data_IF_217080826679
#
_entry.id   IF_217080826679
#
_cell.length_a   1.000
_cell.length_b   1.000
_cell.length_c   1.000
_cell.angle_alpha   90.00
_cell.angle_beta   90.00
_cell.angle_gamma   90.00
#
_symmetry.space_group_name_H-M   'P 1'
#
loop_
_entity.id
_entity.type
_entity.pdbx_description
1 polymer ?
#
# COMPACT_ATOMS: atom_id res chain seq x y z
N UNK A 1 23.95 29.43 18.62
CA UNK A 1 22.98 28.97 17.60
C UNK A 1 22.91 28.86 16.50
N UNK A 2 22.35 27.57 15.98
CA UNK A 2 22.10 27.11 14.43
C UNK A 2 20.59 28.10 14.18
N UNK A 3 21.36 29.20 13.12
CA UNK A 3 19.98 30.08 12.53
C UNK A 3 19.87 29.73 11.15
N UNK A 4 20.58 28.36 10.17
CA UNK A 4 20.15 28.14 8.85
C UNK A 4 20.97 26.52 9.18
N UNK A 5 20.50 26.18 8.23
CA UNK A 5 20.93 24.07 8.42
C UNK A 5 20.55 24.27 6.29
N UNK A 6 21.55 23.85 5.91
CA UNK A 6 21.06 23.52 4.48
C UNK A 6 22.10 21.90 3.85
N UNK A 7 21.42 21.51 2.91
CA UNK A 7 21.72 20.35 2.79
C UNK A 7 21.50 19.62 1.54
N UNK A 8 21.75 18.21 1.20
CA UNK A 8 21.30 17.38 0.72
C UNK A 8 20.77 16.23 1.47
N UNK A 9 20.24 15.63 2.34
CA UNK A 9 20.15 14.56 3.02
C UNK A 9 20.00 13.35 2.36
N UNK A 10 20.37 12.16 3.06
CA UNK A 10 20.52 10.83 2.61
C UNK A 10 19.02 10.59 2.23
N UNK A 11 18.76 9.45 1.12
CA UNK A 11 17.59 8.80 1.15
C UNK A 11 17.34 7.34 0.71
N UNK A 12 16.88 7.19 1.68
CA UNK A 12 16.90 5.59 2.23
C UNK A 12 15.55 4.77 3.38
N UNK A 13 14.37 4.47 2.43
CA UNK A 13 13.29 3.59 3.62
C UNK A 13 13.54 2.17 3.95
N UNK A 14 14.69 1.86 3.36
CA UNK A 14 15.23 0.43 4.11
C UNK A 14 15.92 -0.19 2.98
N UNK A 15 16.23 -1.84 3.22
CA UNK A 15 16.82 -2.94 2.52
C UNK A 15 15.88 -3.06 1.14
N UNK A 16 16.14 -3.76 0.02
CA UNK A 16 15.53 -3.97 -1.09
C UNK A 16 15.35 -5.78 -0.77
N UNK A 17 16.03 -6.28 -0.16
CA UNK A 17 16.03 -8.09 -0.08
C UNK A 17 16.01 -7.93 1.54
N UNK A 18 15.04 -8.99 2.28
CA UNK A 18 15.89 -9.53 3.73
C UNK A 18 17.13 -10.72 3.74
N UNK A 19 17.41 -10.71 2.24
CA UNK A 19 18.65 -11.47 2.33
C UNK A 19 19.81 -10.39 2.02
N UNK A 20 19.77 -9.06 2.05
CA UNK A 20 20.26 -8.34 1.96
C UNK A 20 21.40 -7.87 3.42
N UNK A 21 20.54 -8.17 3.96
CA UNK A 21 20.64 -8.21 5.51
C UNK A 21 21.83 -6.20 6.30
N UNK A 22 20.72 -5.45 5.48
CA UNK A 22 21.26 -3.91 5.53
C UNK A 22 20.43 -2.88 5.66
N UNK A 23 19.90 -3.29 7.00
CA UNK A 23 18.84 -2.62 7.71
C UNK A 23 19.21 -1.31 8.01
N UNK A 24 18.36 0.06 7.75
CA UNK A 24 18.28 1.14 8.49
C UNK A 24 18.72 1.17 10.03
N UNK A 25 19.93 2.23 9.58
CA UNK A 25 20.15 2.28 11.16
C UNK A 25 19.07 2.59 12.43
N UNK A 26 18.69 2.57 13.58
CA UNK A 26 17.76 2.95 14.34
C UNK A 26 18.00 3.95 15.30
N UNK A 27 17.41 5.03 15.45
CA UNK A 27 17.37 6.25 16.56
C UNK A 27 16.50 6.46 16.99
N UNK A 28 16.68 5.73 18.41
CA UNK A 28 15.18 6.00 18.98
C UNK A 28 14.39 7.32 19.84
N UNK A 29 15.71 7.94 20.22
CA UNK A 29 14.92 9.62 19.94
C UNK A 29 14.66 10.55 19.02
N UNK A 30 15.50 10.13 17.49
CA UNK A 30 14.50 11.24 16.39
C UNK A 30 13.24 10.30 15.97
N UNK A 31 13.15 8.95 16.30
CA UNK A 31 12.31 8.34 16.00
C UNK A 31 10.48 8.34 16.89
N UNK A 32 11.14 8.51 18.18
CA UNK A 32 10.36 8.99 19.06
C UNK A 32 10.11 10.25 18.75
N UNK A 33 10.46 11.51 18.09
CA UNK A 33 10.05 12.52 17.66
C UNK A 33 9.22 12.30 16.68
N UNK A 34 9.53 11.85 15.59
CA UNK A 34 8.81 11.45 14.52
C UNK A 34 7.32 10.90 14.72
N UNK A 35 7.34 10.20 15.57
CA UNK A 35 6.19 9.41 16.07
C UNK A 35 5.40 10.27 17.05
N UNK A 36 5.74 10.98 18.00
CA UNK A 36 5.41 12.42 18.29
C UNK A 36 4.54 13.21 17.48
N UNK A 37 5.12 13.38 16.57
CA UNK A 37 4.42 14.70 15.79
C UNK A 37 4.38 14.12 13.79
N UNK A 38 4.39 13.16 13.07
CA UNK A 38 4.41 13.23 11.86
C UNK A 38 3.07 11.78 12.31
N UNK A 39 4.08 10.95 12.42
CA UNK A 39 2.99 9.86 13.11
C UNK A 39 1.62 9.99 13.54
N UNK A 40 1.78 10.91 14.50
CA UNK A 40 0.34 10.62 15.34
C UNK A 40 -0.35 11.63 14.48
N UNK A 41 -0.27 12.97 13.66
CA UNK A 41 -0.69 13.59 12.87
C UNK A 41 -1.48 12.61 11.71
N UNK A 42 -0.87 11.84 11.40
CA UNK A 42 -1.26 10.69 9.94
C UNK A 42 -2.47 9.86 10.41
N UNK A 43 -3.03 10.05 9.30
CA UNK A 43 -4.18 8.94 8.82
C UNK A 43 -3.77 7.66 8.46
N UNK A 44 -2.84 7.56 7.95
CA UNK A 44 -2.43 6.36 7.39
C UNK A 44 -2.26 5.21 8.09
N UNK A 45 -2.98 3.98 7.94
CA UNK A 45 -3.02 2.41 8.51
C UNK A 45 -1.48 1.74 8.10
N UNK A 46 -0.58 2.45 7.58
CA UNK A 46 1.17 2.17 7.91
C UNK A 46 2.17 3.25 7.45
N UNK A 47 2.60 3.61 8.81
CA UNK A 47 3.74 5.17 8.56
C UNK A 47 5.20 4.89 8.29
N UNK A 48 5.33 3.49 7.95
CA UNK A 48 6.85 2.97 7.53
C UNK A 48 7.71 4.09 6.63
N UNK A 49 6.85 4.73 6.15
CA UNK A 49 7.50 5.77 4.73
C UNK A 49 8.01 7.25 5.65
N UNK A 50 7.35 7.35 7.12
CA UNK A 50 7.64 8.58 7.90
C UNK A 50 9.21 8.41 8.24
N UNK A 51 9.65 7.19 8.52
CA UNK A 51 11.06 6.73 9.04
C UNK A 51 12.19 6.86 7.53
N UNK A 52 11.69 7.21 6.82
CA UNK A 52 12.76 7.42 5.37
C UNK A 52 13.90 8.61 5.80
N UNK A 53 15.33 8.53 5.58
CA UNK A 53 16.46 9.28 6.47
C UNK A 53 16.09 10.69 5.94
N UNK A 54 15.71 10.74 4.73
CA UNK A 54 15.15 12.63 4.53
C UNK A 54 13.86 12.99 5.58
N UNK A 55 12.94 12.53 5.83
CA UNK A 55 12.27 12.82 6.58
C UNK A 55 12.58 12.68 8.26
N UNK A 56 13.41 11.89 8.33
CA UNK A 56 14.18 12.00 9.53
C UNK A 56 14.81 13.17 9.91
N UNK A 57 16.02 13.80 8.82
CA UNK A 57 16.70 14.70 8.54
C UNK A 57 15.90 16.15 8.67
N UNK A 58 14.43 16.27 8.04
CA UNK A 58 13.68 17.05 8.52
C UNK A 58 13.13 17.28 9.82
N UNK A 59 13.11 15.82 10.36
CA UNK A 59 12.40 16.67 11.68
C UNK A 59 13.45 16.80 12.77
N UNK A 60 14.84 16.40 12.26
CA UNK A 60 15.85 16.17 13.11
C UNK A 60 16.15 17.73 12.83
N UNK A 61 16.73 18.67 11.79
CA UNK A 61 16.70 20.12 11.61
C UNK A 61 15.51 20.94 11.92
N UNK A 62 14.46 20.69 12.02
CA UNK A 62 13.26 21.10 12.84
C UNK A 62 13.61 21.51 14.73
N UNK A 63 13.83 20.28 14.82
CA UNK A 63 13.98 20.29 16.02
C UNK A 63 15.29 20.90 16.67
N UNK A 64 16.47 20.99 15.87
CA UNK A 64 17.78 21.83 16.07
C UNK A 64 18.02 23.48 15.84
N UNK A 65 16.93 23.28 14.64
CA UNK A 65 16.91 25.11 14.71
C UNK A 65 16.30 26.10 16.02
N UNK A 66 15.78 25.33 16.54
CA UNK A 66 14.77 26.10 18.03
C UNK A 66 13.13 26.91 17.10
N UNK A 67 12.98 27.88 17.59
CA UNK A 67 12.40 29.06 17.15
C UNK A 67 12.48 29.84 16.20
N UNK A 68 13.57 29.79 15.88
CA UNK A 68 13.82 30.86 14.63
C UNK A 68 15.17 30.89 13.50
N UNK A 69 14.72 31.10 12.34
CA UNK A 69 16.03 29.85 11.56
C UNK A 69 15.42 29.86 10.15
N UNK A 70 16.41 29.69 9.28
CA UNK A 70 15.61 28.99 7.78
C UNK A 70 16.19 27.15 7.58
N UNK A 71 15.61 26.18 7.52
CA UNK A 71 16.19 25.14 6.53
C UNK A 71 15.80 24.97 5.10
N UNK A 72 17.38 24.73 4.57
CA UNK A 72 17.27 24.74 2.93
C UNK A 72 17.72 23.18 2.19
N UNK A 73 16.27 22.41 2.20
CA UNK A 73 16.90 20.98 1.75
C UNK A 73 16.65 20.50 0.05
N UNK A 74 17.35 19.97 -0.58
CA UNK A 74 16.70 19.25 -1.40
C UNK A 74 17.02 17.16 -1.43
N UNK A 75 15.49 17.24 -1.19
CA UNK A 75 14.62 15.94 -0.73
C UNK A 75 13.93 15.00 -1.74
N UNK A 76 13.24 14.31 -1.11
CA UNK A 76 12.78 13.32 -2.33
C UNK A 76 11.36 14.19 -2.24
N UNK A 77 10.32 14.23 -3.10
CA UNK A 77 8.94 15.14 -3.21
C UNK A 77 7.93 14.47 -2.62
N UNK A 78 8.45 13.21 -1.89
CA UNK A 78 7.10 12.22 -1.28
C UNK A 78 6.39 13.27 -0.38
N UNK A 79 6.90 14.17 0.56
CA UNK A 79 5.78 14.79 1.78
C UNK A 79 5.16 15.87 0.98
N UNK A 80 5.77 16.06 -0.40
CA UNK A 80 4.40 17.68 -0.46
C UNK A 80 3.34 16.76 -1.55
N UNK A 81 2.97 15.32 -1.64
CA UNK A 81 1.71 14.63 -2.79
C UNK A 81 1.60 13.25 -1.83
N UNK A 82 2.52 12.81 -1.41
CA UNK A 82 2.17 11.30 -0.66
C UNK A 82 1.03 11.64 0.17
N UNK A 83 0.05 9.99 -0.09
CA UNK A 83 -1.14 10.37 1.15
C UNK A 83 -0.38 10.07 2.65
N UNK A 84 0.41 9.08 2.19
CA UNK A 84 1.15 8.63 3.96
C UNK A 84 1.43 9.72 4.41
N UNK A 85 2.05 10.58 3.87
CA UNK A 85 2.93 11.79 4.36
C UNK A 85 1.83 13.06 5.01
N UNK A 86 1.07 13.41 5.07
CA UNK A 86 -0.11 13.96 5.60
C UNK A 86 0.03 14.56 6.60
N UNK A 87 0.52 13.88 7.82
CA UNK A 87 1.43 13.93 8.98
C UNK A 87 2.24 15.10 8.83
N UNK A 88 3.47 14.77 8.07
CA UNK A 88 4.34 15.44 7.71
C UNK A 88 3.73 17.02 7.54
N UNK A 89 3.10 17.12 6.39
CA UNK A 89 2.37 18.52 5.87
C UNK A 89 1.66 19.21 7.14
N UNK A 90 1.28 18.68 7.73
CA UNK A 90 0.01 19.13 8.76
C UNK A 90 1.28 19.49 9.86
N UNK A 91 1.93 18.95 10.49
CA UNK A 91 2.98 19.51 11.59
C UNK A 91 4.20 20.22 10.92
N UNK A 92 4.33 20.48 9.39
CA UNK A 92 5.27 21.55 8.62
C UNK A 92 4.22 22.81 8.94
N UNK A 93 3.23 22.65 8.45
CA UNK A 93 2.31 24.14 8.65
C UNK A 93 2.62 24.62 10.04
N UNK A 94 2.03 23.74 11.04
CA UNK A 94 1.98 24.74 12.81
C UNK A 94 3.17 24.90 12.91
N UNK A 95 4.87 24.37 12.74
CA UNK A 95 6.15 24.21 12.72
C UNK A 95 6.35 25.20 12.54
N UNK A 96 6.43 25.81 11.03
CA UNK A 96 7.00 27.42 9.98
C UNK A 96 5.77 27.87 10.12
N UNK A 97 6.14 28.82 9.93
CA UNK A 97 5.23 30.64 9.40
C UNK A 97 5.57 30.61 8.25
N UNK A 98 6.62 30.04 7.33
CA UNK A 98 6.75 30.12 5.49
C UNK A 98 7.28 28.98 5.23
N UNK A 99 7.02 28.18 3.69
CA UNK A 99 7.46 26.51 3.39
C UNK A 99 7.35 27.19 2.01
N UNK A 100 8.44 27.47 1.01
CA UNK A 100 8.57 27.60 -0.24
C UNK A 100 9.13 26.32 -0.72
N UNK A 101 8.50 25.40 -1.76
CA UNK A 101 8.98 24.43 -2.63
C UNK A 101 9.40 24.46 -3.88
N UNK A 102 10.42 24.32 -4.58
CA UNK A 102 9.78 23.81 -6.04
C UNK A 102 10.02 22.79 -6.30
N UNK A 103 9.14 22.30 -6.90
CA UNK A 103 8.88 20.75 -7.00
C UNK A 103 9.47 20.48 -8.40
N UNK A 104 10.44 19.88 -8.27
CA UNK A 104 11.45 19.33 -9.81
C UNK A 104 11.18 18.68 -10.43
N UNK A 105 9.98 17.91 -9.60
CA UNK A 105 9.71 16.55 -10.88
C UNK A 105 10.05 15.60 -10.71
N UNK A 106 10.23 14.57 -11.40
CA UNK A 106 11.35 13.52 -11.76
C UNK A 106 10.97 12.16 -11.29
N UNK A 107 10.02 11.76 -10.50
CA UNK A 107 9.51 10.35 -10.46
C UNK A 107 9.17 9.40 -11.53
N UNK A 108 10.22 8.78 -11.43
CA UNK A 108 11.13 8.22 -12.83
C UNK A 108 9.73 6.84 -13.04
N UNK A 109 9.37 6.06 -11.77
CA UNK A 109 8.65 5.34 -11.42
C UNK A 109 7.19 5.48 -11.48
N UNK A 110 7.12 6.81 -11.05
CA UNK A 110 5.29 7.31 -11.21
C UNK A 110 5.27 7.68 -12.86
N UNK A 111 6.48 7.95 -13.09
CA UNK A 111 6.32 8.83 -14.80
C UNK A 111 6.41 7.22 -15.99
N UNK A 112 7.04 5.98 -15.06
CA UNK A 112 6.87 4.64 -16.01
C UNK A 112 5.33 3.96 -15.57
N UNK A 113 4.96 3.59 -14.97
CA UNK A 113 4.01 3.15 -14.45
C UNK A 113 2.64 3.47 -14.42
N UNK A 114 2.61 5.42 -15.04
CA UNK A 114 1.48 5.82 -15.04
C UNK A 114 1.46 6.15 -17.17
N UNK A 115 2.40 5.29 -17.61
CA UNK A 115 2.88 5.85 -18.75
C UNK A 115 2.64 6.59 -19.34
N UNK A 116 3.35 7.91 -19.04
CA UNK A 116 3.87 9.40 -19.02
C UNK A 116 2.70 10.53 -18.86
N UNK A 117 1.56 9.98 -17.81
CA UNK A 117 0.34 10.71 -18.14
C UNK A 117 1.03 11.59 -16.58
N UNK A 118 1.93 11.30 -15.89
CA UNK A 118 2.41 11.77 -14.75
C UNK A 118 3.13 13.11 -15.22
N UNK A 119 3.88 13.36 -16.77
CA UNK A 119 4.78 14.21 -17.19
C UNK A 119 5.96 14.44 -16.22
N UNK A 120 6.63 13.69 -15.10
CA UNK A 120 7.22 13.51 -14.32
C UNK A 120 8.79 14.24 -15.26
N UNK A 121 8.97 14.64 -16.11
CA UNK A 121 10.38 14.42 -17.11
C UNK A 121 11.35 13.67 -16.93
N UNK A 122 12.78 14.14 -16.96
CA UNK A 122 13.54 13.34 -16.32
C UNK A 122 14.16 13.96 -15.08
N UNK A 123 15.21 13.28 -14.02
CA UNK A 123 15.43 13.29 -12.82
C UNK A 123 16.49 14.28 -12.67
N UNK A 124 16.75 15.00 -11.90
CA UNK A 124 17.52 15.93 -11.68
C UNK A 124 19.17 15.34 -11.35
N UNK A 125 18.74 14.14 -10.92
CA UNK A 125 19.97 13.19 -10.52
C UNK A 125 20.68 12.09 -11.26
N UNK A 126 19.83 12.26 -12.23
CA UNK A 126 20.04 11.20 -13.10
C UNK A 126 19.63 9.72 -13.41
N UNK A 127 20.65 8.84 -13.25
CA UNK A 127 20.48 7.92 -12.74
C UNK A 127 20.57 7.17 -11.00
N UNK A 128 21.30 8.14 -10.74
CA UNK A 128 21.43 8.48 -9.33
C UNK A 128 19.85 8.38 -8.34
N UNK A 129 18.88 8.65 -8.35
CA UNK A 129 17.81 8.43 -8.03
C UNK A 129 16.50 8.39 -9.21
N UNK A 130 15.82 7.45 -8.58
CA UNK A 130 14.35 7.58 -9.18
C UNK A 130 13.07 8.26 -8.53
N UNK A 131 13.31 8.58 -7.63
CA UNK A 131 12.54 9.49 -6.97
C UNK A 131 12.17 10.88 -7.55
N UNK A 132 10.87 11.56 -7.49
CA UNK A 132 10.65 13.14 -7.86
C UNK A 132 11.24 13.67 -6.77
N UNK A 133 11.93 15.06 -7.00
CA UNK A 133 12.73 15.52 -5.98
C UNK A 133 12.22 17.38 -5.89
N UNK A 134 12.41 17.68 -4.81
CA UNK A 134 11.93 19.16 -4.50
C UNK A 134 12.91 19.76 -3.47
N UNK A 135 13.39 21.11 -3.85
CA UNK A 135 13.91 22.00 -3.47
C UNK A 135 12.49 22.41 -2.08
N UNK A 136 12.87 22.36 -0.97
CA UNK A 136 12.08 22.88 0.43
C UNK A 136 12.56 24.53 0.99
N UNK A 137 12.29 24.95 0.81
CA UNK A 137 12.91 26.20 2.01
C UNK A 137 11.88 26.66 3.20
N UNK A 138 12.25 26.11 4.78
CA UNK A 138 11.18 26.19 5.78
C UNK A 138 11.66 26.97 6.42
N UNK A 139 10.73 28.03 7.06
CA UNK A 139 11.14 29.57 7.62
C UNK A 139 10.52 29.14 9.02
N UNK A 140 11.75 29.72 10.18
CA UNK A 140 10.72 29.76 11.40
C UNK A 140 10.82 31.57 11.54
N UNK A 141 9.68 32.22 11.91
CA UNK A 141 10.12 33.69 12.13
C UNK A 141 8.62 33.53 13.26
N UNK A 142 9.27 33.99 14.61
CA UNK A 142 8.55 34.30 15.84
C UNK A 142 7.54 35.36 15.42
N UNK A 143 8.18 36.74 14.72
CA UNK A 143 7.50 37.65 14.63
C UNK A 143 6.63 37.63 13.39
N UNK A 144 6.48 36.38 12.53
CA UNK A 144 4.98 36.98 11.35
C UNK A 144 4.27 36.70 11.73
N UNK A 145 3.53 37.27 11.53
CA UNK A 145 2.05 37.82 11.37
C UNK A 145 1.11 36.71 10.68
N UNK A 146 1.70 36.00 10.01
CA UNK A 146 1.32 34.54 9.52
C UNK A 146 1.66 33.67 9.66
N UNK A 147 1.35 32.04 10.00
CA UNK A 147 1.57 30.68 10.11
C UNK A 147 1.65 30.11 9.07
N UNK A 148 2.23 29.18 8.85
CA UNK A 148 2.01 27.77 7.81
C UNK A 148 2.05 28.40 6.82
N UNK A 149 2.29 29.57 5.68
CA UNK A 149 1.78 29.95 4.42
C UNK A 149 2.92 28.76 3.63
N UNK A 150 2.15 28.67 2.40
CA UNK A 150 2.71 27.36 1.47
C UNK A 150 2.55 28.50 0.37
N UNK A 151 4.30 28.27 0.01
CA UNK A 151 4.17 28.89 -1.39
C UNK A 151 4.99 27.80 -2.32
N UNK A 152 4.26 27.05 -3.47
CA UNK A 152 4.68 25.85 -4.61
C UNK A 152 4.96 26.53 -6.09
N UNK A 153 6.29 26.16 -6.20
CA UNK A 153 6.48 26.62 -7.60
C UNK A 153 6.38 24.76 -8.58
N UNK A 154 5.60 24.56 -9.56
CA UNK A 154 6.11 23.34 -10.36
C UNK A 154 6.87 24.02 -11.40
N UNK A 155 8.37 23.01 -11.40
CA UNK A 155 9.53 23.36 -12.29
C UNK A 155 8.68 22.82 -14.19
N UNK A 156 7.84 22.36 -14.25
CA UNK A 156 6.87 22.13 -15.43
C UNK A 156 7.22 20.82 -16.12
N UNK A 157 6.14 20.71 -16.96
CA UNK A 157 5.87 18.76 -17.27
C UNK A 157 7.61 18.37 -18.72
N UNK A 158 7.21 17.35 -18.20
CA UNK A 158 7.86 16.78 -18.86
C UNK A 158 9.40 17.20 -19.60
N UNK A 159 10.35 17.99 -18.64
CA UNK A 159 11.20 18.80 -18.64
C UNK A 159 12.44 17.60 -18.31
N UNK A 160 13.03 17.67 -19.67
CA UNK A 160 14.80 17.30 -19.64
C UNK A 160 15.29 17.58 -18.37
N UNK A 161 16.87 17.22 -17.96
CA UNK A 161 17.11 17.61 -16.99
C UNK A 161 18.25 18.65 -16.75
N UNK A 162 18.24 19.32 -18.11
CA UNK A 162 19.14 19.89 -18.37
C UNK A 162 18.30 21.63 -18.48
N UNK A 163 16.89 21.22 -19.16
CA UNK A 163 16.22 22.06 -19.24
C UNK A 163 15.88 22.45 -17.98
N UNK A 164 15.64 21.66 -17.11
CA UNK A 164 15.49 21.65 -15.09
C UNK A 164 16.13 22.45 -14.87
N UNK A 165 17.40 22.63 -15.08
CA UNK A 165 18.77 22.93 -14.26
C UNK A 165 18.93 24.41 -14.99
N UNK A 166 18.87 24.76 -15.98
CA UNK A 166 18.62 25.70 -16.85
C UNK A 166 17.21 27.08 -16.18
N UNK A 167 16.17 26.54 -16.05
CA UNK A 167 15.08 26.80 -15.46
C UNK A 167 15.78 27.57 -14.03
N UNK A 168 16.24 26.60 -13.12
CA UNK A 168 16.89 26.95 -11.73
C UNK A 168 18.03 27.99 -11.58
N UNK A 169 18.93 28.12 -12.96
CA UNK A 169 19.75 28.96 -12.96
C UNK A 169 19.38 30.58 -13.69
N UNK A 170 17.67 30.31 -14.23
CA UNK A 170 17.26 31.14 -14.30
C UNK A 170 16.64 31.90 -13.43
N UNK A 171 16.39 31.40 -12.37
CA UNK A 171 15.92 32.51 -10.76
C UNK A 171 16.99 33.11 -11.03
N UNK A 172 17.07 34.28 -10.65
CA UNK A 172 17.87 35.02 -10.56
C UNK A 172 17.90 36.06 -8.85
N UNK A 173 16.39 35.63 -9.02
CA UNK A 173 16.21 36.06 -7.42
C UNK A 173 15.25 35.18 -6.77
N UNK A 174 14.88 34.71 -5.39
CA UNK A 174 14.09 34.54 -4.43
C UNK A 174 12.61 34.69 -4.80
N UNK A 175 12.26 36.01 -5.34
CA UNK A 175 11.47 37.06 -5.52
C UNK A 175 10.91 36.50 -6.98
N UNK A 176 11.76 36.51 -8.27
CA UNK A 176 11.65 36.48 -9.54
C UNK A 176 10.49 34.68 -9.56
N UNK A 177 10.76 34.01 -8.58
CA UNK A 177 10.19 32.42 -8.78
C UNK A 177 8.63 33.20 -8.52
N UNK A 178 7.96 32.94 -9.35
CA UNK A 178 6.36 32.48 -9.75
C UNK A 178 5.81 31.60 -8.43
N UNK A 179 5.92 32.08 -7.56
CA UNK A 179 4.99 31.54 -6.05
C UNK A 179 3.49 31.45 -6.20
N UNK A 180 2.96 29.83 -6.53
CA UNK A 180 1.75 30.11 -6.07
C UNK A 180 1.11 29.96 -4.49
N UNK A 181 0.55 30.20 -4.08
CA UNK A 181 -0.09 30.38 -2.80
C UNK A 181 -0.95 28.85 -2.53
N UNK A 182 -0.73 28.22 -1.74
CA UNK A 182 -1.68 26.82 -1.05
C UNK A 182 -2.16 26.20 -0.61
N UNK A 183 -3.44 26.66 -0.45
CA UNK A 183 -4.45 26.38 0.87
C UNK A 183 -4.60 24.91 1.02
N UNK A 184 -3.88 23.87 2.06
CA UNK A 184 -4.25 22.93 2.10
C UNK A 184 -5.91 22.40 2.40
N UNK A 185 -6.05 21.00 2.03
CA UNK A 185 -7.73 20.78 1.94
C UNK A 185 -7.93 20.30 3.78
N UNK A 186 -9.25 19.54 3.57
CA UNK A 186 -9.20 19.29 5.29
C UNK A 186 -8.65 17.94 5.44
N UNK A 187 -7.73 17.43 4.05
CA UNK A 187 -6.81 16.33 4.20
C UNK A 187 -5.77 16.27 4.69
N UNK A 188 -5.10 17.43 4.50
CA UNK A 188 -3.91 18.07 4.66
C UNK A 188 -2.78 17.78 3.46
N UNK A 189 -3.63 17.40 2.23
CA UNK A 189 -2.79 17.70 1.29
C UNK A 189 -2.99 19.03 -0.09
N UNK A 190 -1.45 19.18 -0.08
CA UNK A 190 -1.32 20.23 -1.15
C UNK A 190 -1.62 20.58 -2.57
N UNK A 191 -1.24 19.09 -3.10
CA UNK A 191 -1.55 19.07 -4.45
C UNK A 191 -2.75 17.69 -4.59
N UNK A 192 -3.33 17.91 -6.08
CA UNK A 192 -4.55 16.87 -6.20
C UNK A 192 -5.39 16.99 -5.31
N UNK A 193 -6.30 18.14 -5.16
CA UNK A 193 -7.23 17.75 -3.73
C UNK A 193 -8.31 17.56 -4.28
N UNK A 194 -8.73 16.84 -2.72
CA UNK A 194 -10.20 15.75 -3.45
C UNK A 194 -11.11 16.39 -3.67
N UNK A 195 -12.14 15.98 -4.31
CA UNK A 195 -13.43 16.12 -4.07
C UNK A 195 -14.19 16.40 -3.46
N UNK A 196 -14.74 17.37 -2.34
CA UNK A 196 -15.66 17.09 -1.29
C UNK A 196 -16.99 16.23 -1.55
N UNK A 197 -17.64 16.44 -2.66
CA UNK A 197 -18.92 16.01 -2.78
C UNK A 197 -18.76 14.23 -2.76
N UNK A 198 -17.51 13.67 -2.83
CA UNK A 198 -17.22 12.22 -3.17
C UNK A 198 -17.68 11.66 -1.63
N UNK A 199 -17.14 12.00 -0.54
CA UNK A 199 -17.82 11.94 0.96
C UNK A 199 -19.39 11.78 0.80
N UNK A 200 -19.64 12.16 0.14
CA UNK A 200 -21.48 11.76 0.00
C UNK A 200 -21.97 10.71 -0.56
N UNK A 201 -20.96 10.16 -1.48
CA UNK A 201 -21.27 8.66 -1.54
C UNK A 201 -21.41 7.34 -0.69
N UNK A 202 -21.90 6.29 -0.53
CA UNK A 202 -21.64 5.06 -0.19
C UNK A 202 -20.10 4.84 -0.26
N UNK A 203 -19.44 4.46 0.83
CA UNK A 203 -18.28 3.62 0.85
C UNK A 203 -18.21 1.87 0.22
N UNK A 204 -17.35 1.63 -0.12
CA UNK A 204 -17.00 0.51 -0.51
C UNK A 204 -16.58 -0.64 0.66
N UNK A 205 -15.97 -0.29 1.69
CA UNK A 205 -15.91 -1.08 2.45
C UNK A 205 -14.85 -0.50 3.14
N UNK A 206 -14.85 -0.08 4.67
CA UNK A 206 -13.64 -0.06 6.14
C UNK A 206 -13.15 -1.11 6.80
N UNK A 207 -12.14 -0.71 7.67
CA UNK A 207 -11.83 -1.61 8.06
C UNK A 207 -11.57 -1.53 9.40
N UNK A 208 -12.37 -0.19 9.43
CA UNK A 208 -13.16 0.30 11.03
C UNK A 208 -13.92 -0.12 10.89
N UNK A 209 -14.59 -1.20 12.62
CA UNK A 209 -15.56 -2.16 13.44
C UNK A 209 -16.51 -1.21 13.56
N UNK A 210 -16.81 0.12 13.53
CA UNK A 210 -18.01 0.86 13.78
C UNK A 210 -18.86 1.94 12.28
N UNK A 211 -18.57 1.56 11.51
CA UNK A 211 -18.96 1.88 10.52
C UNK A 211 -20.55 0.96 9.89
N UNK A 212 -21.76 1.31 10.19
CA UNK A 212 -22.86 0.64 9.55
C UNK A 212 -23.54 1.00 8.24
N UNK A 213 -22.62 1.58 7.37
CA UNK A 213 -22.90 2.14 6.05
C UNK A 213 -21.84 2.08 5.33
N UNK A 214 -21.17 0.81 5.01
CA UNK A 214 -20.97 0.37 3.80
C UNK A 214 -20.81 -1.09 2.93
N UNK A 215 -20.82 -1.01 1.74
CA UNK A 215 -21.20 -1.87 0.77
C UNK A 215 -20.98 -3.38 1.09
N UNK A 216 -19.64 -3.69 1.39
CA UNK A 216 -18.95 -5.04 1.48
C UNK A 216 -18.53 -5.18 3.11
N UNK A 217 -18.96 -6.60 3.94
CA UNK A 217 -18.47 -6.11 4.83
C UNK A 217 -17.57 -6.98 5.20
N UNK A 218 -16.41 -7.63 4.66
CA UNK A 218 -15.18 -7.75 4.20
C UNK A 218 -14.57 -7.72 2.96
N UNK A 219 -12.98 -7.67 2.52
CA UNK A 219 -12.26 -7.11 1.62
C UNK A 219 -11.15 -7.77 1.59
N UNK A 220 -10.04 -8.24 0.85
CA UNK A 220 -8.36 -8.43 1.13
C UNK A 220 -7.71 -7.76 0.18
N UNK A 221 -6.81 -7.53 0.61
CA UNK A 221 -5.42 -7.43 -0.84
C UNK A 221 -5.30 -8.50 -1.27
N UNK A 222 -4.66 -8.73 -2.30
CA UNK A 222 -3.86 -10.13 -2.73
C UNK A 222 -2.96 -10.38 -1.77
N UNK A 223 -2.75 -12.04 -2.52
CA UNK A 223 -1.59 -12.59 -1.30
C UNK A 223 -0.38 -12.04 -1.61
N UNK A 224 0.48 -11.81 -0.76
CA UNK A 224 1.85 -11.95 -0.61
C UNK A 224 2.72 -12.64 -0.59
N UNK A 225 3.51 -13.20 -1.60
CA UNK A 225 3.86 -14.66 -0.84
C UNK A 225 5.45 -14.04 -0.31
N UNK A 226 6.34 -13.04 -0.75
CA UNK A 226 7.72 -12.12 -0.88
C UNK A 226 8.90 -13.21 -1.27
N UNK A 227 8.37 -14.26 -1.84
CA UNK A 227 9.39 -15.29 -2.38
C UNK A 227 8.86 -15.67 -4.07
N UNK A 228 8.36 -15.13 -5.07
CA UNK A 228 7.42 -15.27 -6.02
C UNK A 228 7.81 -16.18 -6.87
N UNK A 229 9.35 -16.14 -7.27
CA UNK A 229 10.25 -17.18 -8.12
C UNK A 229 9.58 -18.78 -7.12
N UNK A 230 9.63 -18.78 -6.00
CA UNK A 230 9.58 -20.09 -5.43
C UNK A 230 8.22 -20.50 -5.48
N UNK A 231 7.11 -19.96 -5.15
CA UNK A 231 6.04 -19.75 -5.28
C UNK A 231 4.76 -19.43 -6.59
N UNK A 232 4.88 -19.06 -7.08
CA UNK A 232 4.83 -18.87 -8.63
C UNK A 232 4.99 -19.50 -9.58
N UNK A 233 4.23 -20.02 -10.59
CA UNK A 233 5.29 -20.33 -11.90
C UNK A 233 3.66 -20.57 -13.13
N UNK A 234 4.18 -20.62 -14.09
CA UNK A 234 3.14 -21.18 -15.21
C UNK A 234 2.62 -22.42 -15.45
N UNK A 235 3.97 -23.43 -14.72
CA UNK A 235 4.05 -24.74 -14.35
C UNK A 235 3.78 -25.68 -13.57
N UNK A 236 2.50 -25.83 -13.35
CA UNK A 236 2.10 -26.64 -11.95
C UNK A 236 3.59 -27.75 -11.12
N UNK A 237 3.91 -28.39 -12.14
CA UNK A 237 5.17 -28.94 -11.60
C UNK A 237 6.12 -28.40 -11.13
N UNK A 238 6.36 -27.43 -11.83
CA UNK A 238 7.44 -26.84 -11.41
C UNK A 238 7.45 -25.88 -10.19
N UNK A 239 6.28 -25.35 -9.84
CA UNK A 239 5.97 -24.61 -8.69
C UNK A 239 6.22 -25.82 -7.47
N UNK A 240 6.03 -27.12 -8.01
CA UNK A 240 5.74 -28.13 -6.98
C UNK A 240 7.10 -28.46 -6.72
N UNK A 241 8.09 -28.70 -7.69
CA UNK A 241 9.36 -28.81 -7.53
C UNK A 241 10.19 -27.84 -7.11
N UNK A 242 9.89 -26.66 -7.34
CA UNK A 242 10.59 -25.48 -6.63
C UNK A 242 10.18 -25.52 -4.99
N UNK A 243 8.73 -25.31 -4.50
CA UNK A 243 8.60 -26.04 -3.67
C UNK A 243 9.26 -26.70 -2.41
N UNK A 244 8.93 -27.72 -2.94
CA UNK A 244 10.03 -29.17 -2.13
C UNK A 244 11.34 -28.90 -1.99
N UNK A 245 11.83 -28.27 -3.37
CA UNK A 245 13.75 -28.08 -2.73
C UNK A 245 13.42 -27.31 -1.85
N UNK A 246 13.16 -26.10 -1.53
CA UNK A 246 13.02 -24.72 -0.76
C UNK A 246 12.46 -25.07 0.22
N UNK A 247 11.90 -26.40 0.91
CA UNK A 247 11.16 -26.95 1.70
C UNK A 247 11.96 -28.21 2.37
N UNK A 248 12.69 -28.89 2.01
CA UNK A 248 14.03 -29.52 2.15
C UNK A 248 15.05 -28.43 2.52
N UNK A 249 15.16 -27.82 1.80
CA UNK A 249 16.26 -26.78 2.21
C UNK A 249 16.03 -26.33 3.88
N UNK A 250 14.85 -25.58 3.56
CA UNK A 250 14.48 -25.08 5.17
C UNK A 250 14.54 -25.71 6.05
N UNK A 251 14.16 -27.21 6.21
CA UNK A 251 14.27 -28.31 7.12
C UNK A 251 15.14 -28.58 7.47
N UNK A 252 16.48 -28.15 6.20
CA UNK A 252 18.15 -28.76 6.96
C UNK A 252 18.56 -27.69 7.91
N UNK A 253 18.26 -26.52 7.32
CA UNK A 253 18.28 -25.44 8.30
C UNK A 253 18.05 -25.42 9.68
N UNK A 254 16.26 -25.84 9.64
CA UNK A 254 16.11 -25.93 11.12
C UNK A 254 16.72 -27.09 12.07
N UNK A 255 17.27 -27.90 11.31
CA UNK A 255 18.07 -29.02 12.49
C UNK A 255 19.40 -28.39 12.38
N UNK A 256 20.32 -27.46 11.51
CA UNK A 256 21.04 -26.84 11.67
C UNK A 256 21.34 -25.39 12.92
N UNK A 257 19.81 -24.97 12.77
CA UNK A 257 19.75 -24.10 13.83
C UNK A 257 19.42 -24.38 14.93
N UNK A 258 18.85 -25.60 15.22
CA UNK A 258 18.66 -26.19 16.58
C UNK A 258 19.92 -26.60 17.82
N UNK A 259 20.80 -27.39 17.16
CA UNK A 259 21.97 -27.53 17.06
C UNK A 259 23.07 -26.16 17.74
N UNK A 260 23.06 -24.81 16.83
CA UNK A 260 23.19 -23.40 17.10
C UNK A 260 22.97 -22.69 17.91
N UNK A 261 21.43 -23.11 18.17
CA UNK A 261 20.85 -22.01 19.29
C UNK A 261 20.55 -22.72 20.68
N UNK A 262 21.42 -23.95 20.80
CA UNK A 262 21.23 -24.42 22.02
C UNK A 262 22.04 -23.72 23.28
N UNK A 263 21.36 -23.52 24.45
CA UNK A 263 21.86 -22.99 25.37
C UNK A 263 21.93 -20.78 24.84
N UNK A 264 21.88 -20.34 23.80
CA UNK A 264 21.65 -19.02 23.39
C UNK A 264 19.86 -18.40 24.09
N UNK A 265 20.36 -17.38 24.68
CA UNK A 265 18.95 -17.18 25.25
C UNK A 265 18.13 -16.09 24.13
N UNK A 266 16.41 -16.76 24.85
CA UNK A 266 15.66 -15.95 23.74
C UNK A 266 15.62 -14.89 23.22
N UNK A 267 15.85 -13.70 23.62
CA UNK A 267 16.57 -12.49 22.85
C UNK A 267 17.60 -12.41 22.03
N UNK A 268 18.34 -13.34 22.22
CA UNK A 268 19.67 -13.16 21.29
C UNK A 268 20.07 -14.11 19.99
N UNK A 269 18.85 -15.12 20.30
CA UNK A 269 18.29 -15.85 18.70
C UNK A 269 18.33 -15.18 17.72
N UNK A 270 17.53 -13.99 17.25
CA UNK A 270 16.90 -13.44 16.13
C UNK A 270 18.17 -13.34 15.57
N UNK A 271 18.96 -12.30 15.96
CA UNK A 271 20.15 -12.01 16.04
C UNK A 271 20.88 -13.32 15.45
N UNK A 272 21.28 -14.31 16.07
CA UNK A 272 22.28 -15.62 15.87
C UNK A 272 21.59 -15.89 15.07
N UNK A 273 20.35 -16.56 14.69
CA UNK A 273 20.12 -16.69 13.35
C UNK A 273 20.27 -15.95 11.87
N UNK A 274 20.28 -14.30 11.94
CA UNK A 274 21.08 -13.81 11.08
C UNK A 274 22.25 -14.19 10.59
N UNK A 275 23.19 -14.24 11.35
CA UNK A 275 24.59 -14.30 11.42
C UNK A 275 24.64 -15.57 11.03
N UNK A 276 23.62 -16.97 10.84
CA UNK A 276 24.27 -18.26 10.85
C UNK A 276 23.59 -19.05 9.67
N UNK A 277 22.21 -18.50 8.93
CA UNK A 277 21.71 -18.99 8.40
C UNK A 277 22.45 -18.82 6.52
N UNK A 278 22.19 -20.07 5.85
CA UNK A 278 22.36 -19.40 4.26
C UNK A 278 21.47 -18.70 3.87
N UNK A 279 21.68 -17.38 3.30
CA UNK A 279 21.26 -16.65 2.39
C UNK A 279 21.29 -16.57 0.77
N UNK A 280 21.53 -18.00 0.18
CA UNK A 280 21.82 -18.19 -1.04
C UNK A 280 20.43 -18.00 -1.70
N UNK A 281 19.94 -17.45 -2.13
CA UNK A 281 18.83 -17.12 -3.20
C UNK A 281 18.52 -18.38 -4.43
N UNK A 282 19.15 -18.86 -4.74
CA UNK A 282 18.87 -19.87 -5.31
C UNK A 282 18.71 -21.19 -4.52
N UNK A 283 18.71 -21.18 -3.20
CA UNK A 283 18.18 -22.14 -2.31
C UNK A 283 16.91 -22.10 -1.65
N UNK A 284 16.61 -20.34 -0.82
CA UNK A 284 15.72 -19.94 -0.02
C UNK A 284 15.37 -18.52 -0.26
N UNK A 285 14.46 -17.87 -0.52
CA UNK A 285 14.00 -16.92 -0.09
C UNK A 285 13.26 -16.48 1.72
N UNK A 286 14.05 -16.10 2.22
CA UNK A 286 14.21 -15.66 3.34
C UNK A 286 13.11 -14.61 3.48
N UNK A 287 11.79 -14.81 4.70
CA UNK A 287 10.94 -13.56 5.30
C UNK A 287 11.20 -13.43 6.61
N UNK A 288 10.52 -12.41 7.30
CA UNK A 288 10.30 -12.27 8.88
C UNK A 288 9.36 -13.34 9.40
N UNK A 289 8.79 -13.90 8.91
CA UNK A 289 7.54 -15.10 9.41
C UNK A 289 8.22 -15.97 9.38
N UNK A 290 9.50 -16.44 7.80
CA UNK A 290 9.87 -17.62 8.21
C UNK A 290 11.17 -17.98 8.89
N UNK A 291 11.71 -16.81 9.01
CA UNK A 291 12.65 -16.98 10.04
C UNK A 291 12.20 -16.70 11.65
N UNK A 292 11.19 -16.50 12.30
CA UNK A 292 10.26 -16.63 13.20
C UNK A 292 9.83 -18.34 13.20
N UNK A 293 9.81 -18.77 12.51
CA UNK A 293 9.47 -19.88 12.15
C UNK A 293 10.73 -21.05 12.67
N UNK A 294 11.57 -20.40 12.15
CA UNK A 294 12.99 -21.48 11.80
C UNK A 294 13.42 -21.00 13.46
N UNK A 295 12.99 -19.49 14.45
CA UNK A 295 13.49 -19.27 15.56
C UNK A 295 13.26 -20.70 16.35
N UNK A 296 11.70 -21.19 16.14
CA UNK A 296 10.73 -21.94 16.98
C UNK A 296 11.24 -23.52 16.68
N UNK A 297 12.10 -24.01 15.50
CA UNK A 297 12.43 -24.97 15.28
C UNK A 297 11.02 -25.64 14.39
N UNK A 298 10.05 -24.77 14.06
CA UNK A 298 9.57 -25.58 13.18
C UNK A 298 9.51 -25.78 12.04
N UNK A 299 9.25 -27.24 11.45
CA UNK A 299 9.61 -28.16 9.75
C UNK A 299 7.94 -28.40 9.39
N UNK A 300 8.41 -28.24 8.09
CA UNK A 300 7.25 -28.48 7.50
C UNK A 300 7.19 -29.11 6.13
N UNK A 301 5.81 -29.96 5.67
CA UNK A 301 6.16 -30.81 4.76
C UNK A 301 5.26 -30.21 3.34
N UNK A 302 5.39 -30.32 2.13
CA UNK A 302 5.10 -30.43 0.80
C UNK A 302 3.62 -30.57 0.93
N UNK A 303 2.84 -30.04 0.68
CA UNK A 303 1.71 -30.29 0.39
C UNK A 303 0.86 -29.73 -0.77
N UNK A 304 0.61 -30.97 -1.72
CA UNK A 304 0.18 -30.42 -3.25
C UNK A 304 -1.87 -30.51 -3.70
N UNK A 305 -2.19 -30.43 -2.63
CA UNK A 305 -3.18 -29.41 -2.42
C UNK A 305 -3.03 -28.01 -2.18
N UNK A 306 -2.36 -27.44 -2.05
CA UNK A 306 -1.73 -26.08 -2.00
C UNK A 306 -1.74 -25.51 -3.25
N UNK A 307 -1.44 -26.54 -4.33
CA UNK A 307 -1.50 -25.78 -5.45
C UNK A 307 -2.70 -25.58 -6.52
N UNK A 308 -2.64 -24.40 -6.54
CA UNK A 308 -4.01 -23.64 -6.75
C UNK A 308 -3.88 -22.50 -8.16
N UNK A 309 -4.64 -22.47 -9.09
CA UNK A 309 -4.29 -20.99 -9.85
C UNK A 309 -4.68 -20.04 -9.50
N UNK A 310 -4.10 -18.60 -10.04
CA UNK A 310 -4.03 -17.25 -9.08
C UNK A 310 -3.39 -16.12 -9.98
N UNK A 311 -4.27 -15.56 -9.91
CA UNK A 311 -4.22 -13.95 -10.91
C UNK A 311 -3.41 -13.54 -10.65
N UNK A 312 -1.88 -13.66 -11.48
CA UNK A 312 -0.46 -13.38 -11.49
C UNK A 312 -0.04 -12.25 -11.35
N UNK A 313 -0.81 -11.38 -12.65
CA UNK A 313 -0.95 -10.25 -13.46
C UNK A 313 -2.33 -9.42 -14.08
N UNK A 314 -2.69 -9.18 -14.38
CA UNK A 314 -3.93 -8.31 -15.45
C UNK A 314 -3.70 -9.92 -16.54
N UNK A 315 -5.09 -10.39 -16.63
CA UNK A 315 -5.25 -11.58 -17.91
C UNK A 315 -4.13 -12.46 -17.83
N UNK A 316 -3.15 -12.34 -16.38
CA UNK A 316 -1.99 -13.81 -16.60
C UNK A 316 -2.50 -14.43 -15.26
N UNK A 317 -2.94 -15.69 -15.54
CA UNK A 317 -2.86 -16.68 -14.64
C UNK A 317 -1.60 -17.33 -14.48
N UNK A 318 -1.16 -17.78 -13.12
CA UNK A 318 0.00 -18.71 -12.74
C UNK A 318 -0.64 -19.82 -11.60
N UNK A 319 0.04 -21.17 -11.48
CA UNK A 319 -0.08 -21.66 -10.55
C UNK A 319 0.76 -21.27 -9.26
N UNK A 320 0.24 -21.37 -7.93
CA UNK A 320 0.47 -20.53 -6.63
C UNK A 320 0.20 -21.89 -5.64
N UNK A 321 1.43 -21.80 -5.16
CA UNK A 321 1.89 -22.59 -3.98
C UNK A 321 1.16 -21.66 -2.43
N UNK A 322 -0.77 -22.13 -2.27
CA UNK A 322 -1.39 -20.79 -1.20
C UNK A 322 -0.79 -22.10 -0.18
N UNK A 323 -0.26 -21.58 0.67
CA UNK A 323 0.08 -21.85 2.04
C UNK A 323 0.81 -20.79 3.09
N UNK A 324 -0.25 -21.24 4.61
CA UNK A 324 0.21 -19.39 5.42
C UNK A 324 1.18 -19.63 5.97
N UNK A 325 2.04 -20.86 5.96
CA UNK A 325 3.26 -20.60 6.60
C UNK A 325 4.57 -20.27 5.24
N UNK A 326 3.97 -20.49 4.22
CA UNK A 326 5.20 -20.18 3.04
C UNK A 326 5.27 -18.52 2.60
N UNK A 327 3.32 -18.30 2.67
CA UNK A 327 3.21 -17.07 1.87
C UNK A 327 3.38 -15.94 2.72
N UNK A 328 3.93 -14.97 3.26
CA UNK A 328 4.06 -13.94 3.93
C UNK A 328 2.86 -13.43 4.54
N UNK A 329 1.93 -13.29 3.68
CA UNK A 329 0.25 -12.72 4.12
C UNK A 329 -0.66 -13.11 3.41
N UNK A 330 -1.39 -13.63 3.91
CA UNK A 330 -3.02 -14.34 3.49
C UNK A 330 -3.99 -13.56 3.24
N UNK A 331 -3.69 -12.46 4.38
CA UNK A 331 -5.10 -11.54 4.71
C UNK A 331 -6.31 -12.86 5.09
N UNK A 332 -7.13 -11.44 4.31
CA UNK A 332 -8.59 -12.04 4.28
C UNK A 332 -8.98 -13.53 3.15
N UNK A 333 -8.21 -13.76 2.23
CA UNK A 333 -8.65 -14.45 0.83
C UNK A 333 -8.62 -15.57 1.60
N UNK A 334 -8.40 -16.40 2.59
CA UNK A 334 -8.69 -17.90 3.15
C UNK A 334 -10.25 -17.38 3.71
N UNK A 335 -11.05 -16.30 3.68
CA UNK A 335 -12.23 -16.17 3.81
C UNK A 335 -12.99 -15.92 2.41
N UNK A 336 -12.15 -15.82 1.83
CA UNK A 336 -13.22 -15.24 0.14
C UNK A 336 -12.77 -16.18 -1.29
N UNK A 337 -11.61 -17.61 -0.88
CA UNK A 337 -11.53 -18.71 -1.62
C UNK A 337 -10.58 -19.17 -0.60
N UNK A 338 -11.35 -20.15 0.33
CA UNK A 338 -10.85 -21.27 1.47
C UNK A 338 -10.21 -22.20 0.45
N UNK A 339 -10.17 -22.62 -0.55
CA UNK A 339 -10.01 -23.96 -1.04
C UNK A 339 -9.56 -23.66 -2.28
N UNK A 340 -9.04 -24.13 -3.23
CA UNK A 340 -8.56 -24.48 -4.70
C UNK A 340 -9.96 -24.37 -5.45
N UNK A 341 -10.79 -24.98 -5.45
CA UNK A 341 -12.32 -25.72 -5.60
C UNK A 341 -13.29 -24.76 -5.33
N UNK A 342 -13.37 -23.32 -4.42
CA UNK A 342 -13.73 -22.57 -4.03
C UNK A 342 -14.57 -21.86 -5.21
N UNK A 343 -15.62 -21.26 -5.75
CA UNK A 343 -16.00 -20.55 -6.88
C UNK A 343 -16.59 -19.54 -6.27
N UNK A 344 -15.98 -18.32 -6.41
CA UNK A 344 -16.25 -16.97 -5.93
C UNK A 344 -16.21 -15.59 -7.27
N UNK A 345 -16.44 -14.42 -6.94
CA UNK A 345 -15.69 -13.44 -8.24
C UNK A 345 -15.33 -11.92 -7.26
N UNK A 346 -14.18 -11.46 -7.33
CA UNK A 346 -13.87 -10.13 -6.74
C UNK A 346 -13.37 -9.41 -7.94
N UNK A 347 -13.73 -8.60 -7.13
CA UNK A 347 -13.52 -6.86 -7.82
C UNK A 347 -12.37 -6.32 -7.13
N UNK A 348 -11.45 -6.78 -8.27
CA UNK A 348 -9.89 -5.66 -8.30
C UNK A 348 -10.22 -4.68 -8.20
N UNK A 349 -9.53 -3.19 -7.32
CA UNK A 349 -9.38 -1.79 -7.52
C UNK A 349 -7.92 -1.63 -7.28
N UNK A 350 -7.59 -0.87 -8.07
CA UNK A 350 -6.14 0.14 -7.78
C UNK A 350 -6.56 0.45 -6.42
N UNK A 351 -5.37 -0.03 -5.52
CA UNK A 351 -5.05 0.93 -4.14
C UNK A 351 -4.82 1.93 -4.35
N UNK A 352 -4.99 2.18 -2.77
CA UNK A 352 -4.72 4.04 -2.54
C UNK A 352 -3.01 4.33 -2.64
N UNK A 353 -2.99 5.19 -3.55
CA UNK A 353 -1.37 5.73 -3.81
C UNK A 353 -0.53 4.87 -4.68
N UNK A 354 -1.39 3.82 -5.84
CA UNK A 354 -0.97 3.82 -7.18
C UNK A 354 -0.50 4.62 -8.10
N UNK A 355 0.25 4.27 -8.68
CA UNK A 355 0.87 5.55 -9.60
C UNK A 355 0.61 5.69 -11.03
N UNK A 356 -0.02 4.04 -11.08
CA UNK A 356 -0.32 3.53 -12.43
C UNK A 356 -1.97 4.25 -13.09
N UNK A 357 -2.80 5.36 -12.27
CA UNK A 357 -3.81 5.26 -12.19
C UNK A 357 -4.68 4.45 -11.54
N UNK A 358 -6.21 4.64 -11.48
CA UNK A 358 -7.43 3.92 -11.31
C UNK A 358 -7.72 3.04 -12.27
N UNK A 359 -7.98 1.75 -11.87
CA UNK A 359 -8.47 0.79 -12.66
C UNK A 359 -9.02 -0.59 -11.92
N UNK A 360 -9.98 -1.41 -11.98
CA UNK A 360 -10.55 -2.37 -11.62
C UNK A 360 -10.92 -3.59 -12.64
N UNK A 361 -10.55 -4.56 -12.40
CA UNK A 361 -10.26 -5.83 -13.30
C UNK A 361 -11.25 -7.10 -11.89
N UNK A 362 -12.47 -7.73 -12.79
CA UNK A 362 -12.66 -8.90 -12.32
C UNK A 362 -11.90 -9.97 -12.64
N UNK A 363 -11.62 -10.68 -11.27
CA UNK A 363 -11.55 -12.17 -11.05
C UNK A 363 -11.91 -13.57 -10.28
N UNK A 364 -11.96 -14.50 -11.20
CA UNK A 364 -12.39 -15.89 -10.88
C UNK A 364 -11.93 -16.66 -9.93
N UNK A 365 -10.30 -16.05 -9.52
CA UNK A 365 -9.44 -16.94 -8.76
C UNK A 365 -8.52 -16.18 -7.92
N UNK A 366 -7.59 -16.95 -6.82
CA UNK A 366 -7.19 -15.86 -5.87
C UNK A 366 -6.20 -15.11 -6.84
N UNK A 367 -6.47 -13.55 -6.29
CA UNK A 367 -5.64 -12.20 -6.48
C UNK A 367 -4.28 -12.44 -5.63
N UNK A 368 -3.05 -12.05 -6.76
CA UNK A 368 -1.55 -11.70 -6.44
C UNK A 368 -1.82 -10.25 -5.49
N UNK A 369 -0.95 -10.09 -4.84
CA UNK A 369 -1.30 -8.54 -4.29
C UNK A 369 -1.15 -8.03 -5.27
N UNK A 370 0.03 -8.21 -6.59
CA UNK A 370 0.19 -6.59 -7.38
C UNK A 370 0.15 -7.31 -9.02
N UNK A 371 -1.22 -8.00 -8.88
CA UNK A 371 -2.00 -8.24 -9.87
C UNK A 371 -2.54 -7.20 -10.45
N UNK A 372 -3.17 -6.08 -9.21
CA UNK A 372 -3.07 -4.81 -9.74
C UNK A 372 -2.51 -3.72 -8.66
N UNK A 373 -1.77 -2.64 -9.43
CA UNK A 373 -1.05 -1.67 -8.49
C UNK A 373 -1.81 -1.57 -6.64
N UNK A 374 -1.19 -2.02 -5.88
CA UNK A 374 -1.86 -1.80 -4.43
C UNK A 374 -2.76 -2.42 -3.66
N UNK A 375 -3.57 -3.35 -4.96
CA UNK A 375 -4.96 -4.08 -5.39
C UNK A 375 -5.54 -4.51 -4.10
N UNK A 376 -6.61 -3.88 -4.14
CA UNK A 376 -8.28 -4.09 -3.14
C UNK A 376 -8.90 -5.18 -3.85
N UNK A 377 -9.58 -5.86 -2.81
CA UNK A 377 -10.22 -7.41 -3.69
C UNK A 377 -11.73 -7.46 -3.02
N UNK A 378 -12.63 -6.78 -4.08
CA UNK A 378 -14.11 -6.54 -2.99
C UNK A 378 -14.80 -8.44 -3.34
N UNK A 379 -15.19 -9.44 -2.60
CA UNK A 379 -15.58 -10.41 -3.27
C UNK A 379 -17.47 -10.43 -3.34
N UNK A 380 -17.85 -11.49 -3.97
CA UNK A 380 -19.67 -11.58 -3.89
C UNK A 380 -20.01 -12.18 -2.89
N UNK A 381 -19.08 -13.32 -2.26
CA UNK A 381 -19.13 -13.97 -1.69
C UNK A 381 -18.18 -14.22 -0.27
N UNK A 382 -18.14 -14.58 1.04
CA UNK A 382 -17.68 -14.86 1.97
C UNK A 382 -17.85 -16.45 2.37
N UNK A 383 -16.99 -16.81 2.64
CA UNK A 383 -16.94 -18.24 3.03
C UNK A 383 -16.61 -18.30 4.81
N UNK A 384 -17.67 -19.13 5.24
CA UNK A 384 -17.34 -19.67 6.89
C UNK A 384 -15.95 -20.03 7.05
N UNK A 385 -15.34 -19.95 7.32
CA UNK A 385 -13.77 -20.52 7.77
C UNK A 385 -13.77 -21.27 9.18
N UNK A 386 -14.50 -21.35 10.20
CA UNK A 386 -15.06 -22.38 11.08
C UNK A 386 -16.42 -23.17 10.51
N UNK A 387 -15.54 -24.37 10.74
CA UNK A 387 -16.02 -25.69 9.79
C UNK A 387 -17.61 -25.76 10.88
N UNK A 388 -18.24 -26.76 10.43
CA UNK A 388 -19.86 -26.66 11.00
C UNK A 388 -19.45 -27.01 12.38
N UNK A 389 -20.40 -26.15 13.55
CA UNK A 389 -19.87 -26.78 15.05
C UNK A 389 -20.35 -27.88 15.43
N UNK A 390 -19.79 -28.62 15.47
CA UNK A 390 -20.32 -30.00 16.13
C UNK A 390 -21.22 -30.11 16.91
N UNK A 391 -22.83 -30.27 16.11
CA UNK A 391 -24.10 -30.55 16.51
C UNK A 391 -24.29 -31.86 16.61
N UNK A 392 -24.52 -32.65 18.11
CA UNK A 392 -24.66 -33.73 18.23
C UNK A 392 -23.57 -34.98 17.33
N UNK A 393 -23.66 -36.06 18.17
CA UNK A 393 -23.17 -37.80 17.81
C UNK A 393 -23.65 -38.09 16.88
N UNK A 394 -25.02 -37.96 16.10
CA UNK A 394 -25.74 -38.27 15.33
C UNK A 394 -25.78 -38.32 13.98
N UNK A 395 -25.20 -37.05 13.68
CA UNK A 395 -24.96 -36.76 12.17
C UNK A 395 -23.70 -37.69 10.90
N UNK A 396 -22.92 -38.26 12.08
CA UNK A 396 -21.68 -39.21 11.12
C UNK A 396 -22.08 -39.81 10.32
N UNK A 397 -22.98 -40.38 9.90
CA UNK A 397 -23.61 -41.09 8.70
C UNK A 397 -23.91 -40.83 7.69
N UNK A 398 -24.85 -39.47 7.96
CA UNK A 398 -25.62 -38.86 6.79
C UNK A 398 -24.48 -38.11 5.96
N UNK A 399 -23.34 -38.06 5.75
CA UNK A 399 -22.81 -37.92 4.48
C UNK A 399 -23.96 -37.63 3.40
N UNK A 400 -24.54 -37.05 3.07
CA UNK A 400 -24.87 -36.81 1.34
C UNK A 400 -24.51 -35.68 1.34
N UNK A 401 -23.16 -35.54 0.26
CA UNK A 401 -22.75 -34.60 -0.33
C UNK A 401 -22.30 -33.44 0.56
N UNK A 402 -20.49 -33.46 0.00
CA UNK A 402 -19.92 -31.78 0.36
C UNK A 402 -20.27 -30.77 -0.06
N UNK A 403 -21.32 -30.46 -0.75
CA UNK A 403 -21.65 -29.75 -1.85
C UNK A 403 -22.23 -28.30 -1.34
N UNK A 404 -22.46 -27.90 -0.07
CA UNK A 404 -22.34 -26.47 0.40
C UNK A 404 -21.87 -25.94 1.81
N UNK A 405 -20.73 -25.56 0.70
CA UNK A 405 -19.89 -24.54 1.69
C UNK A 405 -20.86 -23.72 2.23
N UNK A 406 -20.75 -23.40 3.56
CA UNK A 406 -21.60 -22.33 3.89
C UNK A 406 -21.09 -21.02 3.84
N UNK A 407 -22.00 -20.04 2.57
CA UNK A 407 -20.92 -19.15 1.99
C UNK A 407 -22.77 -17.90 2.06
N UNK A 408 -22.70 -16.73 2.50
CA UNK A 408 -22.98 -15.65 2.57
C UNK A 408 -22.49 -14.36 1.39
N UNK A 409 -23.48 -14.03 0.59
CA UNK A 409 -23.43 -12.20 0.51
C UNK A 409 -22.19 -11.77 0.98
N UNK A 410 -21.15 -10.83 0.53
CA UNK A 410 -20.28 -9.99 0.89
C UNK A 410 -20.86 -8.46 0.84
N UNK A 411 -21.41 -8.18 0.41
CA UNK A 411 -22.52 -6.91 0.21
C UNK A 411 -23.40 -6.93 1.56
N UNK A 412 -23.47 -6.00 2.38
CA UNK A 412 -24.37 -5.68 3.50
C UNK A 412 -25.68 -6.21 3.27
N UNK A 413 -26.36 -5.82 4.20
CA UNK A 413 -27.82 -5.86 4.04
C UNK A 413 -28.01 -4.12 3.84
N UNK A 414 -27.55 -3.10 5.12
CA UNK A 414 -27.13 -1.71 4.85
C UNK A 414 -26.61 -1.13 2.97
N UNK A 415 -25.82 -1.89 2.92
CA UNK A 415 -25.30 -1.40 1.66
C UNK A 415 -26.62 -1.96 0.44
N UNK A 416 -27.20 -3.38 0.48
CA UNK A 416 -28.07 -3.34 -0.35
C UNK A 416 -29.30 -2.26 -0.55
N UNK A 417 -29.82 -2.36 0.55
CA UNK A 417 -30.57 -1.26 1.08
C UNK A 417 -30.97 0.10 0.90
N UNK A 418 -29.62 0.38 0.61
CA UNK A 418 -29.19 1.47 0.05
C UNK A 418 -29.64 2.02 -1.21
N UNK A 419 -29.17 1.31 -2.24
CA UNK A 419 -29.92 1.12 -3.31
C UNK A 419 -31.17 0.77 -3.59
N UNK A 420 -31.96 -0.24 -2.89
CA UNK A 420 -33.27 -0.48 -2.84
C UNK A 420 -33.95 0.92 -2.58
N UNK A 421 -33.66 1.40 -1.60
CA UNK A 421 -34.54 2.65 -1.30
C UNK A 421 -34.05 3.81 -2.30
N UNK A 422 -32.82 4.34 -3.07
CA UNK A 422 -33.49 5.24 -3.37
C UNK A 422 -33.60 5.11 -5.28
N UNK A 423 -33.76 3.78 -5.71
CA UNK A 423 -34.55 2.98 -6.79
C UNK A 423 -36.10 2.37 -6.65
N UNK A 424 -36.47 2.71 -5.33
CA UNK A 424 -37.59 2.55 -5.22
C UNK A 424 -37.84 0.65 -5.31
N UNK A 425 -37.54 -0.20 -5.45
CA UNK A 425 -37.08 -1.44 -5.88
C UNK A 425 -36.41 -2.68 -5.17
N UNK A 426 -37.28 -3.13 -4.89
CA UNK A 426 -37.08 -4.24 -4.02
C UNK A 426 -36.55 -5.53 -4.75
N UNK A 427 -36.61 -5.98 -5.80
CA UNK A 427 -36.27 -6.92 -6.73
C UNK A 427 -34.75 -6.62 -6.79
N UNK A 428 -34.09 -5.74 -6.17
CA UNK A 428 -32.63 -5.53 -6.66
C UNK A 428 -31.69 -6.74 -5.82
N UNK A 429 -31.40 -7.61 -6.47
CA UNK A 429 -30.30 -8.15 -5.90
C UNK A 429 -28.91 -7.90 -5.01
N UNK A 430 -28.21 -8.74 -4.60
CA UNK A 430 -26.63 -8.47 -4.24
C UNK A 430 -26.00 -8.56 -5.83
N UNK A 431 -25.91 -9.26 -6.10
CA UNK A 431 -25.59 -9.62 -7.30
C UNK A 431 -25.44 -8.32 -8.46
N UNK A 432 -26.61 -7.83 -8.69
CA UNK A 432 -26.88 -6.62 -9.29
C UNK A 432 -26.56 -5.68 -8.79
N UNK A 433 -26.16 -5.09 -7.30
CA UNK A 433 -25.60 -4.36 -7.18
C UNK A 433 -23.89 -4.98 -7.18
N UNK A 434 -23.74 -5.97 -7.06
CA UNK A 434 -22.05 -6.31 -7.54
C UNK A 434 -21.67 -5.71 -8.90
N UNK A 435 -22.39 -5.97 -10.01
CA UNK A 435 -22.05 -5.97 -11.09
C UNK A 435 -22.47 -4.58 -11.64
N UNK A 436 -23.42 -3.79 -11.13
CA UNK A 436 -23.46 -2.04 -10.77
C UNK A 436 -22.03 -0.85 -10.47
N UNK A 437 -21.78 -1.89 -9.61
CA UNK A 437 -20.41 -1.32 -8.88
C UNK A 437 -18.95 -1.69 -9.80
N UNK A 438 -19.26 -2.90 -10.74
CA UNK A 438 -17.68 -2.76 -11.26
C UNK A 438 -18.49 -1.85 -12.90
N UNK A 439 -19.70 -1.77 -13.10
CA UNK A 439 -19.59 -0.68 -14.14
C UNK A 439 -19.58 0.44 -13.78
N UNK A 440 -19.74 0.92 -12.83
CA UNK A 440 -19.55 2.36 -12.23
C UNK A 440 -18.20 2.63 -12.16
N UNK A 441 -17.49 1.51 -11.71
CA UNK A 441 -16.01 1.87 -11.46
C UNK A 441 -14.88 1.84 -13.11
N UNK A 442 -15.79 1.59 -14.22
CA UNK A 442 -15.61 1.55 -15.41
C UNK A 442 -16.00 2.79 -16.08
N UNK A 443 -16.82 3.59 -15.33
CA UNK A 443 -17.36 4.68 -15.96
C UNK A 443 -15.73 6.14 -16.73
N UNK A 444 -15.92 6.63 -17.70
CA UNK A 444 -15.27 7.33 -17.79
C UNK A 444 -15.16 8.71 -17.29
N UNK A 445 -16.44 9.02 -16.84
CA UNK A 445 -16.85 10.64 -15.78
C UNK A 445 -16.92 10.09 -14.48
N UNK A 446 -16.99 9.19 -13.91
CA UNK A 446 -16.23 8.94 -12.74
C UNK A 446 -14.95 9.11 -12.26
N UNK A 447 -14.16 7.78 -13.58
CA UNK A 447 -12.74 7.94 -13.49
C UNK A 447 -11.98 9.91 -13.36
N UNK A 448 -12.70 10.49 -14.31
CA UNK A 448 -12.03 11.51 -14.34
C UNK A 448 -12.19 12.66 -13.24
N UNK A 449 -14.09 12.93 -12.81
CA UNK A 449 -14.08 13.68 -11.53
C UNK A 449 -13.77 13.48 -10.32
N UNK A 450 -13.06 11.93 -10.23
CA UNK A 450 -12.60 11.57 -8.83
C UNK A 450 -11.45 11.12 -8.73
N UNK A 451 -10.57 11.14 -9.83
CA UNK A 451 -9.32 10.63 -10.06
C UNK A 451 -8.42 11.15 -8.58
N UNK A 452 -8.12 12.07 -8.27
CA UNK A 452 -8.01 12.58 -7.14
C UNK A 452 -8.13 11.55 -5.75
N UNK A 453 -9.59 11.60 -5.84
CA UNK A 453 -10.05 10.85 -4.62
C UNK A 453 -9.59 9.21 -4.56
N UNK A 454 -9.56 8.84 -5.64
CA UNK A 454 -9.38 7.03 -6.25
C UNK A 454 -7.92 7.08 -5.81
N UNK A 455 -7.12 8.21 -6.11
CA UNK A 455 -5.69 7.96 -5.78
C UNK A 455 -5.09 7.99 -4.01
N UNK A 456 -6.65 8.53 -3.72
CA UNK A 456 -6.15 8.61 -2.48
C UNK A 456 -6.72 7.82 -1.25
N UNK A 457 -7.70 7.30 -1.62
CA UNK A 457 -9.25 6.65 -0.61
C UNK A 457 -9.43 5.49 -1.53
N UNK A 458 -9.94 4.84 -0.67
CA UNK A 458 -11.17 3.73 -2.00
C UNK A 458 -12.38 4.62 -2.35
N UNK A 459 -12.54 3.59 -3.28
CA UNK A 459 -14.17 3.95 -3.72
C UNK A 459 -15.56 4.17 -3.34
N UNK A 460 -15.96 5.21 -3.59
CA UNK A 460 -17.45 5.66 -3.20
C UNK A 460 -18.79 5.45 -4.33
N UNK A 461 -19.39 4.78 -3.94
CA UNK A 461 -20.00 4.63 -5.46
C UNK A 461 -21.41 5.22 -5.02
N UNK A 462 -21.40 6.11 -6.24
CA UNK A 462 -22.79 6.96 -6.31
C UNK A 462 -23.82 6.15 -6.84
N UNK A 463 -24.82 6.65 -6.83
CA UNK A 463 -26.17 6.00 -7.19
C UNK A 463 -26.45 7.04 -8.38
N UNK A 464 -26.33 6.53 -9.73
CA UNK A 464 -26.76 7.24 -10.91
C UNK A 464 -27.95 7.33 -11.10
N UNK A 465 -28.58 8.42 -12.17
CA UNK A 465 -29.85 8.84 -12.36
C UNK A 465 -31.18 7.63 -13.16
N UNK A 466 -29.97 6.68 -14.04
CA UNK A 466 -30.67 5.98 -14.74
C UNK A 466 -31.35 4.48 -13.79
N UNK A 467 -32.25 4.58 -13.86
CA UNK A 467 -32.63 3.28 -12.68
C UNK A 467 -32.71 1.68 -13.74
N UNK A 468 -31.39 1.58 -14.93
CA UNK A 468 -31.30 0.42 -15.03
C UNK A 468 -29.53 0.29 -14.34
N UNK A 469 -30.10 -0.27 -13.18
CA UNK A 469 -29.00 -1.13 -12.91
C UNK A 469 -28.99 -2.27 -13.48
N UNK A 470 -27.88 -2.27 -14.73
CA UNK A 470 -27.98 -2.93 -15.79
C UNK A 470 -28.76 -4.80 -15.61
N UNK A 471 -29.47 -5.07 -15.92
CA UNK A 471 -30.13 -6.86 -15.99
C UNK A 471 -29.11 -7.54 -16.60
N UNK A 472 -27.58 -7.67 -16.57
CA UNK A 472 -26.94 -8.35 -17.32
C UNK A 472 -28.08 -9.40 -17.91
#
# INVERSE_FOLDING_TARGET
>A
QLRVIIGNPPYSAGQRSANDNNANVEYPHLDARITETYADQSTAGLNKSLYDSYIRAIRWASDRIGTSGVIGFVTGSGHIEKSTMNGVRKCLITEFSSIYVVNLRGDIRKNMLSKGRAQEGQNIFGSGSMTGIAISILVKNPQASQQGQIYLHDIGDDLTRDEKLARLVGFTSFTSINWQAIQPDTHGDWLAQRAPDFAQHIALGTKKTSDPQVIFANYSRGIATNRDAWCYNFSRQAVAANMQRMIAFYNSEVNRCAAALAGVPKDQRAAKVEEFIDTDATKISWTVNLKHDLIKGKSFGFQGSNLVPSLYRPFVKQWLYFNRDFNERVLQIPQIFPTATSNNRVICVTGVGGRSGFSALMADVIPCLDSIEKGQCFPLYLYDTKGPAPTSTEDLFNAANPSTSNRSYAITNAGLNHFIHHYQDSSISHEEVFYYIYGILHSPEYRSRYGDNLSKELPRIPRVETQRIARI
#
